data_IF_067561205198
#
_entry.id   IF_067561205198
#
_cell.length_a   1.000
_cell.length_b   1.000
_cell.length_c   1.000
_cell.angle_alpha   90.00
_cell.angle_beta   90.00
_cell.angle_gamma   90.00
#
_symmetry.space_group_name_H-M   'P 1'
#
loop_
_entity.id
_entity.type
_entity.pdbx_description
1 polymer ?
#
# COMPACT_ATOMS: atom_id res chain seq x y z
N UNK A 1 -6.91 4.32 -0.81
CA UNK A 1 -7.79 3.74 -1.37
C UNK A 1 -8.20 2.85 -0.04
N UNK A 2 -9.35 2.13 -0.19
CA UNK A 2 -9.63 1.74 1.12
C UNK A 2 -10.99 0.60 0.76
N UNK A 3 -10.99 -0.32 0.84
CA UNK A 3 -11.70 -1.32 0.75
C UNK A 3 -12.36 -2.23 2.14
N UNK A 4 -13.74 -2.74 1.87
CA UNK A 4 -14.12 -3.88 2.74
C UNK A 4 -14.38 -4.98 2.69
N UNK A 5 -13.03 -5.63 2.29
CA UNK A 5 -12.27 -6.80 2.18
C UNK A 5 -12.47 -7.99 3.52
N UNK A 6 -11.96 -9.16 3.17
CA UNK A 6 -11.20 -9.41 4.46
C UNK A 6 -9.92 -9.76 5.11
N UNK A 7 -9.16 -8.61 4.31
CA UNK A 7 -7.97 -8.17 4.92
C UNK A 7 -6.79 -8.86 4.83
N UNK A 8 -5.84 -8.98 5.52
CA UNK A 8 -4.40 -10.12 5.17
C UNK A 8 -3.75 -9.37 4.05
N UNK A 9 -3.99 -8.28 3.38
CA UNK A 9 -2.96 -7.84 1.87
C UNK A 9 -1.92 -7.55 2.67
N UNK A 10 -0.57 -8.13 2.29
CA UNK A 10 1.03 -7.81 2.54
C UNK A 10 1.69 -7.53 1.36
N UNK A 11 2.93 -6.50 1.82
CA UNK A 11 3.87 -6.47 1.34
C UNK A 11 4.31 -7.90 0.76
N UNK A 12 4.31 -8.63 -0.44
CA UNK A 12 5.47 -9.79 -0.52
C UNK A 12 6.14 -9.04 -2.09
N UNK A 13 7.33 -9.88 -2.14
CA UNK A 13 8.02 -10.26 -3.37
C UNK A 13 7.31 -10.76 -4.57
N UNK A 14 7.53 -10.12 -5.36
CA UNK A 14 6.72 -9.70 -6.74
C UNK A 14 5.48 -9.66 -7.21
N UNK A 15 4.59 -9.16 -5.55
CA UNK A 15 3.78 -8.57 -5.70
C UNK A 15 3.10 -7.27 -5.85
N UNK A 16 1.99 -6.83 -6.55
CA UNK A 16 1.27 -5.50 -6.96
C UNK A 16 1.72 -4.33 -5.82
N UNK A 17 1.79 -4.93 -4.53
CA UNK A 17 2.15 -3.90 -3.56
C UNK A 17 3.17 -3.26 -3.53
N UNK A 18 4.54 -4.07 -3.50
CA UNK A 18 5.77 -4.36 -3.86
C UNK A 18 6.34 -3.33 -4.81
N UNK A 19 5.53 -3.38 -6.03
CA UNK A 19 6.10 -2.41 -7.16
C UNK A 19 5.01 -1.20 -7.29
N UNK A 20 4.09 -1.29 -5.99
CA UNK A 20 3.29 0.29 -5.83
C UNK A 20 4.25 0.69 -4.69
N UNK A 21 4.80 -0.04 -3.95
CA UNK A 21 6.30 0.79 -2.84
C UNK A 21 7.39 1.25 -3.65
N UNK A 22 7.68 0.49 -4.45
CA UNK A 22 8.87 0.88 -5.64
C UNK A 22 8.77 2.01 -6.30
N UNK A 23 7.40 2.51 -6.93
CA UNK A 23 7.28 3.76 -7.65
C UNK A 23 6.79 4.91 -6.51
N UNK A 24 6.38 4.50 -5.66
CA UNK A 24 6.25 5.63 -4.52
C UNK A 24 7.16 6.30 -3.95
N UNK A 25 8.01 5.41 -3.59
CA UNK A 25 9.84 5.83 -3.09
C UNK A 25 10.71 5.93 -4.71
N UNK A 26 10.52 5.77 -5.45
CA UNK A 26 11.29 6.48 -6.56
C UNK A 26 10.50 7.94 -7.03
N UNK A 27 9.46 8.54 -6.14
CA UNK A 27 8.95 9.49 -6.53
C UNK A 27 9.34 10.30 -5.24
N UNK A 28 10.34 9.46 -3.85
CA UNK A 28 10.25 10.50 -2.50
C UNK A 28 9.24 10.12 -1.40
N UNK A 29 8.47 9.47 -2.23
CA UNK A 29 7.08 9.24 -1.30
C UNK A 29 7.46 8.28 -0.39
N UNK A 30 6.12 7.89 0.35
CA UNK A 30 5.87 6.78 1.23
C UNK A 30 5.19 6.41 1.04
N UNK A 31 4.57 4.72 0.74
CA UNK A 31 3.18 4.08 0.71
C UNK A 31 3.18 3.33 2.12
N UNK A 32 1.94 3.36 2.65
CA UNK A 32 1.31 2.27 4.02
C UNK A 32 0.48 1.84 3.68
N UNK A 33 0.43 0.67 4.26
CA UNK A 33 -0.38 -0.51 4.00
C UNK A 33 -0.96 -0.88 5.58
N UNK A 34 -1.96 -1.29 5.53
CA UNK A 34 -2.79 -1.24 6.80
C UNK A 34 -4.15 -2.57 6.19
N UNK A 35 -4.02 -3.67 6.79
CA UNK A 35 -4.70 -4.94 6.53
C UNK A 35 -4.99 -6.03 7.23
N UNK A 36 -5.52 -5.59 8.77
CA UNK A 36 -6.19 -6.57 9.31
C UNK A 36 -6.77 -7.31 8.84
N UNK A 37 -6.68 -8.78 9.80
CA UNK A 37 -7.85 -9.82 9.27
C UNK A 37 -8.66 -9.42 9.24
N UNK A 38 -9.85 -9.53 8.73
CA UNK A 38 -11.54 -9.39 9.49
C UNK A 38 -12.24 -7.81 8.77
N UNK A 39 -10.97 -6.38 8.38
CA UNK A 39 -11.14 -5.19 8.23
C UNK A 39 -10.88 -4.55 7.37
N UNK A 40 -10.55 -5.22 6.05
CA UNK A 40 -10.81 -5.10 5.06
C UNK A 40 -8.85 -4.25 4.87
N UNK A 41 -8.49 -3.70 3.86
CA UNK A 41 -7.19 -2.89 3.44
C UNK A 41 -7.51 -1.43 3.31
N UNK A 42 -6.62 -0.75 3.93
CA UNK A 42 -6.41 0.83 3.73
C UNK A 42 -5.11 0.92 3.01
N UNK A 43 -4.81 1.53 2.32
CA UNK A 43 -3.49 2.13 1.34
C UNK A 43 -3.62 3.38 1.25
N UNK A 44 -2.53 3.91 1.81
CA UNK A 44 -2.30 5.49 1.72
C UNK A 44 -0.47 5.73 1.14
N UNK A 45 -1.03 6.60 0.19
CA UNK A 45 0.45 6.77 -0.54
C UNK A 45 0.50 8.64 -0.54
N UNK A 46 1.83 8.81 0.26
CA UNK A 46 2.37 10.42 0.63
C UNK A 46 3.37 10.71 -0.32
N UNK A 47 3.41 11.48 -1.53
CA UNK A 47 3.98 12.31 -2.47
C UNK A 47 4.35 13.31 -2.37
N UNK A 48 5.77 13.89 -2.60
CA UNK A 48 5.81 15.17 -2.60
C UNK A 48 5.16 15.77 -3.77
N UNK A 49 4.84 17.20 -3.70
CA UNK A 49 4.34 17.51 -4.76
C UNK A 49 5.34 19.23 -5.16
N UNK A 50 5.64 19.26 -6.48
CA UNK A 50 6.64 20.43 -6.54
C UNK A 50 5.46 21.90 -6.55
#
# INVERSE_FOLDING_TARGET
MIDDGVGGAAVQAGSGLEGLTDRVEALGGRLNVSSPPGQGTSVIAHIPCE
#
